data_IF_875693756991
#
_entry.id   IF_875693756991
#
_cell.length_a   1.000
_cell.length_b   1.000
_cell.length_c   1.000
_cell.angle_alpha   90.00
_cell.angle_beta   90.00
_cell.angle_gamma   90.00
#
_symmetry.space_group_name_H-M   'P 1'
#
loop_
_entity.id
_entity.type
_entity.pdbx_description
1 polymer ?
#
# COMPACT_ATOMS: atom_id res chain seq x y z
N UNK A 1 6.73 9.50 14.91
CA UNK A 1 7.40 10.70 14.91
C UNK A 1 7.28 10.91 15.83
N UNK A 2 8.86 11.22 16.61
CA UNK A 2 9.51 11.94 18.02
C UNK A 2 9.89 13.11 17.90
N UNK A 3 9.10 14.31 17.99
CA UNK A 3 9.40 15.60 17.63
C UNK A 3 10.20 16.16 18.90
N UNK A 4 12.05 15.83 18.96
CA UNK A 4 12.73 16.53 20.07
C UNK A 4 13.27 17.62 19.09
N UNK A 5 12.81 19.15 19.53
CA UNK A 5 13.53 20.52 19.18
C UNK A 5 14.25 21.02 17.73
N UNK A 6 13.92 20.39 17.02
CA UNK A 6 13.92 20.29 14.95
C UNK A 6 14.51 19.25 14.86
N UNK A 7 14.71 17.84 15.21
CA UNK A 7 15.11 16.49 15.02
C UNK A 7 13.64 15.74 14.13
N UNK A 8 14.03 15.33 12.89
CA UNK A 8 12.63 14.04 12.44
C UNK A 8 14.08 12.87 12.31
N UNK A 9 13.72 12.01 12.76
CA UNK A 9 14.06 10.59 13.01
C UNK A 9 12.78 9.81 11.99
N UNK A 10 13.50 9.06 11.14
CA UNK A 10 12.70 7.98 10.35
C UNK A 10 13.20 6.70 9.96
N UNK A 11 12.77 5.77 9.97
CA UNK A 11 12.90 4.41 10.40
C UNK A 11 11.90 3.81 8.82
N UNK A 12 13.16 3.62 7.74
CA UNK A 12 12.47 2.64 6.71
C UNK A 12 12.99 1.25 6.87
N UNK A 13 11.65 0.22 7.18
CA UNK A 13 11.24 -1.23 7.36
C UNK A 13 11.01 -1.90 6.17
N UNK A 14 11.37 -3.21 6.67
CA UNK A 14 10.97 -4.45 5.38
C UNK A 14 10.87 -3.76 4.22
N UNK A 15 12.08 -2.65 3.53
CA UNK A 15 12.28 -2.35 2.11
C UNK A 15 12.33 -3.79 1.42
N UNK A 16 11.28 -3.20 -0.04
CA UNK A 16 11.75 -4.48 -0.89
C UNK A 16 13.11 -4.72 -1.58
N UNK A 17 13.92 -3.84 -1.06
CA UNK A 17 15.27 -3.70 -2.12
C UNK A 17 16.09 -4.78 -1.42
N UNK A 18 15.30 -5.11 0.23
CA UNK A 18 16.17 -5.49 1.61
C UNK A 18 17.24 -4.97 2.34
N UNK A 19 16.84 -3.38 2.06
CA UNK A 19 17.97 -2.26 2.58
C UNK A 19 17.44 -1.35 3.61
N UNK A 20 17.28 -1.47 5.22
CA UNK A 20 16.44 -1.01 5.33
C UNK A 20 17.12 0.62 6.29
N UNK A 21 16.86 1.26 7.12
CA UNK A 21 17.81 2.52 7.09
C UNK A 21 16.61 3.41 7.75
N UNK A 22 17.73 3.93 9.13
CA UNK A 22 17.53 4.77 9.75
C UNK A 22 17.80 6.44 9.12
N UNK A 23 16.87 7.16 8.91
CA UNK A 23 17.45 8.54 8.67
C UNK A 23 17.49 9.76 9.86
N UNK A 24 18.30 10.68 10.28
CA UNK A 24 18.18 11.43 11.69
C UNK A 24 18.71 12.85 10.36
N UNK A 25 17.49 13.77 10.34
CA UNK A 25 18.16 14.79 10.14
C UNK A 25 16.99 16.14 11.17
N UNK A 26 17.65 17.22 10.45
CA UNK A 26 17.68 18.58 11.03
C UNK A 26 16.52 19.67 10.34
N UNK A 27 15.70 20.07 11.13
CA UNK A 27 14.78 20.79 10.13
C UNK A 27 15.61 22.30 10.15
N UNK A 28 15.50 23.09 8.71
CA UNK A 28 15.45 24.38 7.96
C UNK A 28 14.72 24.60 7.09
N UNK A 29 13.73 25.46 7.67
CA UNK A 29 12.38 25.88 7.91
C UNK A 29 11.32 24.18 6.81
N UNK A 30 11.23 24.00 5.43
CA UNK A 30 10.79 23.49 4.71
C UNK A 30 11.64 22.22 3.92
N UNK A 31 12.89 22.83 4.04
CA UNK A 31 13.94 21.48 4.06
C UNK A 31 14.52 20.72 5.41
N UNK A 32 14.66 19.29 4.98
CA UNK A 32 15.25 18.60 6.05
C UNK A 32 16.27 18.63 5.69
N UNK A 33 17.88 18.28 6.08
CA UNK A 33 19.05 17.56 5.94
C UNK A 33 19.52 16.66 7.20
N UNK A 34 20.53 15.81 7.00
CA UNK A 34 20.90 14.91 7.65
C UNK A 34 21.41 13.44 6.99
N UNK A 35 21.89 12.85 8.10
CA UNK A 35 23.04 11.26 7.70
C UNK A 35 21.82 9.75 8.02
N UNK A 36 22.06 9.55 6.63
CA UNK A 36 20.96 7.83 7.23
C UNK A 36 22.26 6.54 6.93
N UNK A 37 21.65 5.47 8.15
CA UNK A 37 22.27 4.53 8.28
C UNK A 37 21.65 3.48 7.83
N UNK A 38 21.97 2.43 6.79
CA UNK A 38 21.56 1.48 6.27
C UNK A 38 21.90 0.36 6.34
N UNK A 39 20.88 -1.02 6.16
CA UNK A 39 21.97 -2.34 6.17
C UNK A 39 22.79 -2.22 5.42
N UNK A 40 22.65 -1.82 4.06
CA UNK A 40 23.80 -1.42 3.18
C UNK A 40 24.10 -0.18 2.81
N UNK A 41 25.37 0.35 3.19
CA UNK A 41 25.79 1.89 3.13
C UNK A 41 24.83 2.71 3.89
N UNK A 42 24.97 4.00 3.20
CA UNK A 42 24.68 5.33 4.28
C UNK A 42 25.35 6.43 3.66
N UNK A 43 24.76 7.93 4.28
CA UNK A 43 25.24 8.77 3.38
C UNK A 43 24.48 10.00 4.03
N UNK A 44 24.94 11.05 3.31
CA UNK A 44 24.38 12.37 3.83
C UNK A 44 22.53 12.25 2.77
N UNK A 45 21.68 13.31 3.25
CA UNK A 45 20.57 13.07 2.55
C UNK A 45 19.33 14.01 2.93
N UNK A 46 18.54 14.91 1.90
CA UNK A 46 17.78 16.27 1.54
C UNK A 46 16.63 15.85 1.49
N UNK A 47 15.32 15.92 2.01
CA UNK A 47 14.44 16.30 1.78
C UNK A 47 13.44 17.30 2.10
N UNK A 48 12.44 17.80 1.29
CA UNK A 48 11.44 18.74 1.39
C UNK A 48 10.14 18.56 1.82
N UNK A 49 9.90 18.81 3.01
CA UNK A 49 8.54 19.14 3.49
C UNK A 49 7.42 19.76 2.27
N UNK A 50 6.91 18.84 1.49
CA UNK A 50 5.66 19.37 1.14
C UNK A 50 4.14 19.33 1.59
N UNK A 51 3.20 20.15 1.89
CA UNK A 51 2.31 19.59 2.20
C UNK A 51 0.84 19.56 0.98
N UNK A 52 1.25 18.73 0.46
CA UNK A 52 0.10 18.04 -0.85
C UNK A 52 -0.73 17.76 0.51
N UNK A 53 -2.55 17.48 0.01
CA UNK A 53 -3.65 16.53 0.02
C UNK A 53 -2.72 15.53 0.67
N UNK A 54 -2.93 15.21 2.01
CA UNK A 54 -2.92 13.79 2.35
C UNK A 54 -3.20 12.74 0.94
N UNK A 55 -2.61 12.23 0.51
CA UNK A 55 -2.61 10.86 -0.48
C UNK A 55 -3.42 9.49 0.42
N UNK A 56 -3.99 9.40 0.96
CA UNK A 56 -4.46 8.10 1.62
C UNK A 56 -3.36 7.02 1.68
N UNK A 57 -2.53 6.34 2.34
CA UNK A 57 -1.99 5.22 2.64
C UNK A 57 -2.67 4.32 2.35
N UNK A 58 -1.92 3.47 1.12
CA UNK A 58 -2.25 2.42 0.88
C UNK A 58 -2.24 1.45 2.23
N UNK A 59 -1.48 1.42 3.35
CA UNK A 59 -1.52 0.67 4.36
C UNK A 59 -0.48 -0.89 3.50
N UNK A 60 -0.80 -1.79 5.22
CA UNK A 60 -0.07 -3.09 4.87
C UNK A 60 -1.56 -4.16 4.47
N UNK A 61 -2.28 -4.29 5.11
CA UNK A 61 -3.64 -5.35 4.47
C UNK A 61 -4.81 -4.63 4.07
N UNK A 62 -5.59 -5.27 3.57
CA UNK A 62 -6.71 -4.86 3.29
C UNK A 62 -7.60 -5.77 3.56
N UNK A 63 -8.99 -5.77 4.24
CA UNK A 63 -9.94 -6.30 4.49
C UNK A 63 -11.28 -6.15 3.73
N UNK A 64 -11.47 -6.96 2.08
CA UNK A 64 -12.19 -7.21 1.05
C UNK A 64 -13.01 -7.65 0.90
N UNK A 65 -14.68 -7.42 0.55
CA UNK A 65 -15.68 -7.84 0.22
C UNK A 65 -15.96 -7.69 -1.04
N UNK A 66 -16.15 -8.95 -1.35
CA UNK A 66 -17.01 -8.95 -3.22
C UNK A 66 -18.14 -10.25 -3.33
N UNK A 67 -19.22 -10.08 -4.02
CA UNK A 67 -19.90 -11.20 -4.18
C UNK A 67 -20.38 -12.27 -3.00
N UNK A 68 -20.26 -12.11 -1.90
CA UNK A 68 -20.06 -12.98 -0.77
C UNK A 68 -18.66 -13.59 -0.38
N UNK A 69 -17.47 -13.33 -1.30
CA UNK A 69 -16.16 -13.67 -0.52
C UNK A 69 -15.93 -12.61 0.15
N UNK A 70 -14.63 -12.84 0.89
CA UNK A 70 -14.10 -12.09 1.74
C UNK A 70 -12.44 -12.24 1.12
N UNK A 71 -12.35 -11.05 1.07
CA UNK A 71 -10.37 -11.13 0.53
C UNK A 71 -9.85 -10.57 1.61
N UNK A 72 -8.53 -10.98 1.72
CA UNK A 72 -7.68 -10.49 2.62
C UNK A 72 -6.07 -9.86 1.58
N UNK A 73 -5.68 -9.08 1.59
CA UNK A 73 -4.80 -8.22 0.35
C UNK A 73 -3.11 -8.03 1.84
N UNK A 74 -2.55 -8.54 1.27
CA UNK A 74 -1.63 -8.25 2.05
C UNK A 74 0.09 -7.47 1.46
N UNK A 75 0.46 -6.48 1.36
CA UNK A 75 1.37 -5.56 0.85
C UNK A 75 2.72 -6.15 0.89
N UNK A 76 3.71 -6.44 -0.26
CA UNK A 76 4.78 -7.09 -0.23
C UNK A 76 5.91 -5.67 0.44
N UNK A 77 5.93 -5.74 1.61
CA UNK A 77 7.25 -4.74 1.94
C UNK A 77 6.79 -2.94 2.21
N UNK A 78 7.50 -2.31 1.07
CA UNK A 78 6.83 -1.24 0.48
C UNK A 78 6.66 -0.62 -0.67
N UNK A 79 6.41 -2.08 -1.28
CA UNK A 79 5.99 -2.21 -2.87
C UNK A 79 4.40 -1.58 -2.58
N UNK A 80 3.88 -1.34 -4.28
CA UNK A 80 2.64 -1.32 -4.09
C UNK A 80 1.88 -2.74 -5.14
N UNK A 81 2.77 -3.67 -4.71
CA UNK A 81 2.29 -5.33 -5.00
C UNK A 81 1.89 -5.77 -3.42
N UNK A 82 0.65 -6.62 -3.57
CA UNK A 82 -0.02 -6.93 -2.57
C UNK A 82 -0.33 -8.86 -3.19
N UNK A 83 -0.04 -9.67 -1.88
CA UNK A 83 -0.08 -11.00 -2.19
C UNK A 83 -1.58 -11.19 -1.58
N UNK A 84 -3.25 -11.81 -2.57
CA UNK A 84 -4.44 -11.75 -2.21
C UNK A 84 -4.72 -13.26 -1.94
N UNK A 85 -5.78 -13.03 -1.02
CA UNK A 85 -6.61 -14.55 -0.57
C UNK A 85 -8.35 -14.28 -0.36
N UNK A 86 -8.93 -14.80 -1.43
CA UNK A 86 -10.13 -14.73 -1.07
C UNK A 86 -10.78 -15.60 -0.57
N UNK A 87 -11.64 -16.05 -0.09
CA UNK A 87 -12.34 -17.09 1.07
C UNK A 87 -13.78 -17.05 0.51
N UNK A 88 -14.61 -17.83 0.53
CA UNK A 88 -16.10 -17.99 0.53
C UNK A 88 -16.65 -19.18 1.06
N UNK A 89 -17.97 -20.10 2.16
CA UNK A 89 -17.88 -20.78 2.68
C UNK A 89 -18.57 -21.85 1.54
N UNK A 90 -18.20 -23.18 1.07
CA UNK A 90 -18.28 -24.11 0.57
C UNK A 90 -17.59 -24.11 -0.74
N UNK A 91 -16.41 -22.86 -1.13
CA UNK A 91 -15.86 -22.80 -2.76
C UNK A 91 -14.20 -22.77 -2.10
N UNK A 92 -13.45 -23.47 -3.21
CA UNK A 92 -11.96 -22.96 -2.71
C UNK A 92 -11.34 -21.95 -2.77
N UNK A 93 -10.65 -21.70 -1.71
CA UNK A 93 -9.82 -20.23 -1.88
C UNK A 93 -9.46 -19.94 -3.08
N UNK A 94 -9.20 -18.81 -3.27
CA UNK A 94 -8.46 -17.98 -4.55
C UNK A 94 -7.71 -17.09 -4.05
N UNK A 95 -6.17 -17.41 -4.58
CA UNK A 95 -5.02 -16.73 -4.54
C UNK A 95 -4.67 -15.58 -6.08
N UNK A 96 -4.13 -14.88 -5.72
CA UNK A 96 -3.55 -14.02 -6.63
C UNK A 96 -2.52 -12.99 -6.27
N UNK A 97 -2.03 -12.03 -7.48
CA UNK A 97 -0.93 -11.04 -7.13
C UNK A 97 -1.65 -9.48 -7.87
N UNK A 98 -1.82 -8.67 -6.53
CA UNK A 98 -2.12 -7.42 -7.03
C UNK A 98 -1.06 -6.31 -7.32
N UNK A 99 -1.71 -5.57 -8.37
CA UNK A 99 -0.69 -4.51 -8.45
C UNK A 99 -1.54 -3.24 -8.62
N UNK A 100 -1.09 -2.23 -7.25
CA UNK A 100 -1.83 -1.24 -6.90
C UNK A 100 -1.34 0.30 -7.62
N UNK A 101 -2.43 1.11 -8.34
CA UNK A 101 -1.59 2.59 -8.78
C UNK A 101 -2.83 3.45 -7.83
N UNK A 102 -2.08 4.23 -7.32
CA UNK A 102 -2.76 5.37 -6.53
C UNK A 102 -2.75 6.57 -7.28
N UNK A 103 -3.94 7.55 -7.25
CA UNK A 103 -4.02 8.92 -7.87
C UNK A 103 -4.66 10.14 -7.12
N UNK A 104 -4.28 10.31 -5.99
CA UNK A 104 -4.87 11.05 -4.56
C UNK A 104 -5.90 9.79 -4.27
N UNK A 105 -7.16 10.17 -4.75
CA UNK A 105 -8.25 9.49 -3.48
C UNK A 105 -8.66 8.34 -4.56
N UNK A 106 -8.17 7.72 -5.82
CA UNK A 106 -8.94 7.02 -6.72
C UNK A 106 -7.60 6.43 -6.78
N UNK A 107 -7.94 4.54 -6.84
CA UNK A 107 -7.23 3.14 -6.93
C UNK A 107 -7.65 2.32 -8.26
N UNK A 108 -6.69 2.17 -9.10
CA UNK A 108 -6.47 1.18 -10.07
C UNK A 108 -6.02 0.02 -9.60
N UNK A 109 -5.81 -1.20 -9.44
CA UNK A 109 -5.84 -2.73 -8.95
C UNK A 109 -6.01 -3.56 -10.60
N UNK A 110 -4.69 -3.82 -10.63
CA UNK A 110 -4.70 -5.05 -11.83
C UNK A 110 -4.40 -6.51 -10.63
N UNK A 111 -5.45 -7.50 -10.87
CA UNK A 111 -5.64 -8.93 -9.98
C UNK A 111 -5.12 -9.62 -11.35
N UNK A 112 -3.94 -10.24 -11.48
CA UNK A 112 -2.87 -11.25 -12.20
C UNK A 112 -2.73 -12.42 -11.22
N UNK A 113 -2.10 -13.50 -12.16
CA UNK A 113 -1.89 -14.78 -11.55
C UNK A 113 -2.57 -15.47 -11.02
N UNK A 114 -4.35 -15.08 -11.30
CA UNK A 114 -5.16 -15.74 -9.96
C UNK A 114 -5.10 -17.46 -10.31
N UNK A 115 -5.50 -17.77 -9.18
CA UNK A 115 -5.60 -19.32 -9.06
C UNK A 115 -6.56 -20.29 -9.65
N UNK A 116 -8.05 -19.07 -9.96
CA UNK A 116 -9.02 -19.97 -10.76
C UNK A 116 -9.00 -19.66 -12.33
N UNK A 117 -7.80 -18.88 -12.74
CA UNK A 117 -7.61 -18.66 -13.91
C UNK A 117 -8.78 -17.05 -14.37
N UNK A 118 -9.04 -16.26 -13.34
CA UNK A 118 -9.81 -15.46 -13.71
C UNK A 118 -9.00 -14.07 -13.14
N UNK A 119 -8.46 -13.48 -14.10
CA UNK A 119 -7.77 -11.99 -13.49
C UNK A 119 -8.74 -10.94 -14.04
N UNK A 120 -8.30 -10.13 -13.22
CA UNK A 120 -9.49 -8.80 -12.75
C UNK A 120 -8.47 -7.56 -12.62
N UNK A 121 -9.49 -6.62 -13.05
CA UNK A 121 -8.96 -4.81 -12.84
C UNK A 121 -10.29 -4.74 -12.21
N UNK A 122 -9.75 -3.55 -11.08
CA UNK A 122 -10.47 -2.91 -10.19
C UNK A 122 -10.17 -1.61 -10.28
N UNK A 123 -11.52 -0.86 -10.04
CA UNK A 123 -11.22 0.87 -10.05
C UNK A 123 -12.05 0.86 -8.60
N UNK A 124 -11.71 1.83 -7.75
CA UNK A 124 -12.51 2.14 -6.61
C UNK A 124 -11.74 3.79 -6.28
N UNK A 125 -12.64 3.74 -4.81
CA UNK A 125 -12.11 5.17 -4.00
C UNK A 125 -12.22 5.13 -2.83
N UNK A 126 -11.09 5.57 -2.22
CA UNK A 126 -10.41 5.56 -0.97
C UNK A 126 -11.51 7.15 -0.27
N UNK A 127 -11.76 6.60 0.89
CA UNK A 127 -12.33 7.15 2.18
C UNK A 127 -12.16 7.44 3.28
N UNK A 128 -11.16 8.09 3.97
CA UNK A 128 -10.00 7.74 4.84
C UNK A 128 -9.70 6.28 5.18
N UNK A 129 -10.34 5.14 5.34
CA UNK A 129 -9.76 4.24 5.63
C UNK A 129 -10.63 2.93 4.49
N UNK A 130 -11.80 3.87 4.33
CA UNK A 130 -12.75 2.58 3.39
C UNK A 130 -12.53 2.99 1.75
N UNK A 131 -13.03 1.82 0.99
CA UNK A 131 -12.73 1.89 -0.51
C UNK A 131 -14.28 0.95 -0.88
N UNK A 132 -14.40 1.43 -1.81
CA UNK A 132 -15.43 1.31 -2.35
C UNK A 132 -15.22 1.45 -3.83
N UNK A 133 -15.60 0.55 -4.72
CA UNK A 133 -15.19 1.00 -6.79
C UNK A 133 -16.16 -0.49 -7.10
N UNK A 134 -15.93 -0.71 -8.34
CA UNK A 134 -16.41 -1.72 -8.99
C UNK A 134 -15.20 -2.95 -9.98
N UNK A 135 -14.81 -3.88 -10.19
CA UNK A 135 -14.29 -4.26 -10.93
C UNK A 135 -14.77 -5.36 -11.88
N UNK A 136 -13.64 -5.69 -12.64
CA UNK A 136 -14.28 -7.00 -14.30
C UNK A 136 -13.13 -7.67 -14.61
N UNK A 137 -13.92 -8.73 -14.34
CA UNK A 137 -12.47 -9.80 -14.56
C UNK A 137 -12.63 -10.54 -15.50
N UNK A 138 -12.29 -11.50 -16.56
CA UNK A 138 -12.10 -12.33 -17.87
C UNK A 138 -13.77 -13.14 -17.74
N UNK A 139 -14.55 -13.12 -16.65
CA UNK A 139 -15.71 -14.11 -16.25
C UNK A 139 -16.28 -13.37 -15.33
N UNK A 140 -16.76 -12.27 -15.92
CA UNK A 140 -17.86 -10.91 -15.47
C UNK A 140 -17.35 -9.58 -14.89
N UNK A 141 -18.20 -9.24 -14.03
CA UNK A 141 -18.00 -8.48 -12.90
C UNK A 141 -18.60 -7.83 -11.67
N UNK A 142 -18.63 -7.06 -11.01
CA UNK A 142 -18.98 -6.37 -9.88
C UNK A 142 -18.83 -5.20 -9.20
N UNK A 143 -19.62 -5.23 -8.07
CA UNK A 143 -19.07 -4.22 -6.55
C UNK A 143 -18.44 -5.30 -6.17
N UNK A 144 -17.20 -3.69 -5.33
CA UNK A 144 -16.35 -4.56 -4.13
C UNK A 144 -16.27 -3.37 -3.23
N UNK A 145 -15.40 -3.79 -1.96
CA UNK A 145 -15.73 -2.98 -0.82
C UNK A 145 -14.38 -3.66 -0.08
N UNK A 146 -13.69 -2.64 0.44
CA UNK A 146 -12.64 -2.62 1.12
C UNK A 146 -12.17 -1.79 2.60
N UNK A 147 -11.51 -2.53 3.55
CA UNK A 147 -10.96 -1.57 4.24
C UNK A 147 -9.28 -1.71 4.15
N UNK A 148 -9.05 -0.55 4.74
CA UNK A 148 -7.36 -0.47 5.06
C UNK A 148 -6.91 -0.57 6.17
N UNK A 149 -6.06 -1.57 6.21
CA UNK A 149 -5.79 -1.64 7.74
C UNK A 149 -4.20 -1.50 7.65
N UNK A 150 -3.71 -0.39 9.18
CA UNK A 150 -2.88 0.49 8.92
C UNK A 150 -1.37 -0.84 9.72
#
# INVERSE_FOLDING_TARGET
MQLQDNFVCISRRNSSDGNDCQYVGRFDGRRVTGFNICNTGGGPWTGTIRREPRVPDLGRRWEEEESGWRGVWTRRGNSNIFDARWTRPGATPVTAVLRMEQQGNNVRIERRNSSDGNDCDYIGRIEGRRVTGTYTCDQGGGNWSATIIL
#
